data_IF_885661201003
#
_entry.id   IF_885661201003
#
_cell.length_a   1.000
_cell.length_b   1.000
_cell.length_c   1.000
_cell.angle_alpha   90.00
_cell.angle_beta   90.00
_cell.angle_gamma   90.00
#
_symmetry.space_group_name_H-M   'P 1'
#
loop_
_entity.id
_entity.type
_entity.pdbx_description
1 polymer ?
#
# COMPACT_ATOMS: atom_id res chain seq x y z
N UNK A 1 -17.38 -20.81 -2.92
CA UNK A 1 -16.82 -19.89 -4.35
C UNK A 1 -16.57 -18.52 -3.52
N UNK A 2 -17.73 -17.87 -2.53
CA UNK A 2 -17.77 -16.60 -1.99
C UNK A 2 -16.99 -16.34 -1.02
N UNK A 3 -16.50 -17.28 -0.12
CA UNK A 3 -15.26 -17.01 0.42
C UNK A 3 -14.06 -16.61 0.04
N UNK A 4 -13.48 -17.36 -1.20
CA UNK A 4 -12.25 -17.16 -1.87
C UNK A 4 -12.21 -16.02 -2.88
N UNK A 5 -13.55 -15.54 -3.12
CA UNK A 5 -13.88 -14.31 -4.03
C UNK A 5 -13.77 -13.34 -3.29
N UNK A 6 -14.10 -13.44 -1.90
CA UNK A 6 -14.23 -11.73 -0.77
C UNK A 6 -13.04 -11.82 -0.40
N UNK A 7 -11.65 -13.27 0.07
CA UNK A 7 -10.37 -12.75 0.16
C UNK A 7 -9.42 -11.76 -0.96
N UNK A 8 -9.70 -12.41 -1.89
CA UNK A 8 -9.21 -11.70 -2.84
C UNK A 8 -9.84 -10.13 -3.21
N UNK A 9 -10.66 -10.04 -3.24
CA UNK A 9 -11.35 -8.39 -3.23
C UNK A 9 -10.66 -8.17 -2.02
N UNK A 10 -10.51 -8.39 -1.29
CA UNK A 10 -10.07 -7.68 0.13
C UNK A 10 -8.92 -7.54 -0.10
N UNK A 11 -7.42 -8.76 -1.04
CA UNK A 11 -6.43 -8.16 -1.11
C UNK A 11 -6.34 -6.90 -2.39
N UNK A 12 -7.06 -7.27 -2.76
CA UNK A 12 -7.41 -6.13 -4.25
C UNK A 12 -7.49 -4.38 -3.15
N UNK A 13 -8.59 -4.25 -2.76
CA UNK A 13 -8.91 -3.46 -2.00
C UNK A 13 -8.09 -2.59 -1.00
N UNK A 14 -6.73 -3.35 0.04
CA UNK A 14 -5.96 -3.10 0.27
C UNK A 14 -4.90 -2.94 -0.56
N UNK A 15 -4.60 -3.01 -1.73
CA UNK A 15 -3.83 -3.03 -2.65
C UNK A 15 -4.50 -1.00 -3.01
N UNK A 16 -5.22 -0.65 -3.29
CA UNK A 16 -5.42 0.45 -4.07
C UNK A 16 -5.34 1.36 -2.18
N UNK A 17 -5.97 1.07 -1.12
CA UNK A 17 -5.55 1.79 -0.20
C UNK A 17 -4.20 2.16 0.24
N UNK A 18 -3.11 1.29 -0.17
CA UNK A 18 -1.48 1.47 -0.41
C UNK A 18 -1.55 2.45 -1.00
N UNK A 19 -1.74 2.36 -2.55
CA UNK A 19 -1.76 2.80 -3.71
C UNK A 19 -2.40 4.59 -3.41
N UNK A 20 -3.08 4.62 -3.00
CA UNK A 20 -4.12 5.90 -2.85
C UNK A 20 -3.32 6.93 -1.59
N UNK A 21 -3.05 6.40 -0.56
CA UNK A 21 -2.42 7.01 0.89
C UNK A 21 -0.79 7.17 0.86
N UNK A 22 0.03 6.18 0.28
CA UNK A 22 1.29 6.51 0.18
C UNK A 22 1.82 6.32 -1.23
N UNK A 23 1.55 6.09 -2.31
CA UNK A 23 1.97 5.91 -4.04
C UNK A 23 1.71 6.95 -4.82
N UNK A 24 0.97 8.18 -3.89
CA UNK A 24 0.24 9.56 -4.74
C UNK A 24 -0.64 9.27 -5.66
N UNK A 25 -1.44 7.60 -5.05
CA UNK A 25 -3.06 7.58 -5.83
C UNK A 25 -2.89 7.47 -7.46
N UNK A 26 -3.53 8.69 -7.68
CA UNK A 26 -4.03 9.22 -9.19
C UNK A 26 -2.77 9.89 -9.95
N UNK A 27 -1.98 10.12 -9.12
CA UNK A 27 -0.81 11.26 -10.01
C UNK A 27 0.19 10.17 -10.58
N UNK A 28 0.60 11.02 -11.90
CA UNK A 28 2.18 9.65 -12.80
C UNK A 28 2.91 10.08 -12.01
N UNK A 29 4.09 9.20 -11.35
CA UNK A 29 5.20 8.90 -10.73
C UNK A 29 6.00 9.78 -11.68
N UNK A 30 5.34 10.01 -13.22
CA UNK A 30 6.72 11.11 -14.06
C UNK A 30 6.37 12.59 -13.87
N UNK A 31 5.42 12.56 -13.54
CA UNK A 31 5.19 14.15 -13.09
C UNK A 31 4.48 14.55 -14.55
N UNK A 32 5.55 16.00 -14.69
CA UNK A 32 5.17 16.82 -15.78
C UNK A 32 6.38 16.59 -17.39
N UNK A 33 6.97 15.32 -17.10
CA UNK A 33 8.21 15.16 -18.01
C UNK A 33 7.24 15.25 -19.34
N UNK A 34 6.03 14.55 -19.78
CA UNK A 34 5.35 14.32 -21.19
C UNK A 34 4.84 15.34 -21.06
N UNK A 35 4.53 16.74 -20.78
CA UNK A 35 3.63 17.45 -20.98
C UNK A 35 2.48 17.63 -20.31
N UNK A 36 1.88 16.79 -19.36
CA UNK A 36 0.97 16.79 -18.67
C UNK A 36 -0.24 15.95 -19.58
N UNK A 37 0.15 15.34 -20.77
CA UNK A 37 -1.22 14.06 -21.36
C UNK A 37 -0.81 13.08 -20.48
N UNK A 38 -0.39 12.09 -20.01
CA UNK A 38 -0.52 11.56 -18.91
C UNK A 38 -1.14 11.74 -17.72
N UNK A 39 -1.48 12.98 -17.60
CA UNK A 39 -2.34 13.32 -16.09
C UNK A 39 -4.01 13.63 -16.22
N UNK A 40 -3.80 12.99 -17.38
CA UNK A 40 -5.67 13.62 -17.59
C UNK A 40 -6.23 12.01 -18.20
N UNK A 41 -7.71 12.69 -17.11
CA UNK A 41 -9.08 11.33 -17.62
C UNK A 41 -8.34 9.96 -17.46
N UNK A 42 -8.50 8.96 -18.42
CA UNK A 42 -8.34 7.32 -18.03
C UNK A 42 -7.37 6.73 -17.66
N UNK A 43 -6.08 7.76 -17.79
CA UNK A 43 -4.86 7.26 -17.04
C UNK A 43 -4.39 7.36 -16.45
N UNK A 44 -5.37 7.98 -15.54
CA UNK A 44 -5.15 8.42 -13.78
C UNK A 44 -5.86 7.19 -12.84
N UNK A 45 -6.82 6.68 -13.61
CA UNK A 45 -7.03 5.21 -13.32
C UNK A 45 -6.42 4.58 -13.50
N UNK A 46 -5.94 4.21 -14.71
CA UNK A 46 -4.97 3.37 -14.90
C UNK A 46 -3.73 3.54 -14.07
N UNK A 47 -2.92 4.56 -13.49
CA UNK A 47 -2.10 4.66 -12.74
C UNK A 47 -2.37 3.49 -11.69
N UNK A 48 -3.59 4.67 -10.33
CA UNK A 48 -3.94 4.08 -9.55
C UNK A 48 -3.89 2.15 -9.73
N UNK A 49 -4.57 1.49 -10.38
CA UNK A 49 -4.71 0.13 -10.88
C UNK A 49 -3.28 -0.34 -11.16
N UNK A 50 -2.73 0.30 -12.14
CA UNK A 50 -1.22 0.00 -12.38
C UNK A 50 -0.54 -0.26 -10.70
N UNK A 51 -0.56 0.47 -10.04
CA UNK A 51 -0.25 0.55 -8.93
C UNK A 51 -0.75 -0.48 -8.07
N UNK A 52 -1.77 -0.29 -7.69
CA UNK A 52 -2.79 -1.77 -7.25
C UNK A 52 -2.37 -2.70 -7.39
N UNK A 53 -2.35 -3.23 -8.87
CA UNK A 53 -1.67 -4.19 -9.21
C UNK A 53 -0.30 -4.73 -8.80
N UNK A 54 0.70 -4.08 -8.50
CA UNK A 54 2.16 -4.12 -8.58
C UNK A 54 1.56 -4.34 -6.72
N UNK A 55 1.36 -3.72 -5.97
CA UNK A 55 1.40 -4.10 -4.40
C UNK A 55 0.90 -5.68 -4.47
N UNK A 56 -0.54 -6.38 -5.37
CA UNK A 56 -0.83 -7.10 -5.33
C UNK A 56 -0.17 -8.20 -5.49
N UNK A 57 0.80 -7.71 -6.67
CA UNK A 57 2.01 -8.31 -7.07
C UNK A 57 2.92 -8.91 -6.06
N UNK A 58 3.35 -7.64 -4.87
CA UNK A 58 4.49 -7.94 -3.95
C UNK A 58 3.78 -8.55 -2.96
N UNK A 59 2.35 -8.47 -2.42
CA UNK A 59 1.98 -9.63 -1.64
C UNK A 59 1.85 -10.95 -1.81
N UNK A 60 1.45 -11.14 -2.96
CA UNK A 60 1.84 -12.73 -3.92
C UNK A 60 3.01 -12.90 -3.86
N UNK A 61 4.50 -12.54 -4.18
CA UNK A 61 5.41 -12.46 -4.07
C UNK A 61 5.86 -12.72 -2.26
N UNK A 62 5.56 -11.83 -1.48
CA UNK A 62 5.77 -12.26 0.05
C UNK A 62 5.47 -13.29 0.49
N UNK A 63 4.22 -13.96 -0.05
CA UNK A 63 3.40 -15.17 0.32
C UNK A 63 4.27 -16.48 0.11
N UNK A 64 5.35 -16.36 -1.30
CA UNK A 64 6.07 -16.86 -1.36
C UNK A 64 7.80 -17.47 -1.00
N UNK A 65 8.02 -15.87 -0.56
CA UNK A 65 8.92 -15.79 -0.29
C UNK A 65 9.25 -16.10 1.69
N UNK A 66 8.46 -15.82 2.10
CA UNK A 66 8.02 -15.56 3.67
C UNK A 66 7.88 -16.98 4.40
N UNK A 67 8.67 -17.62 5.52
CA UNK A 67 7.97 -18.95 6.12
C UNK A 67 7.17 -18.53 6.70
N UNK A 68 5.63 -19.27 7.22
CA UNK A 68 4.91 -19.11 7.72
C UNK A 68 5.41 -19.40 9.08
N UNK A 69 4.75 -17.76 9.75
CA UNK A 69 5.03 -17.57 11.18
C UNK A 69 3.81 -18.26 11.95
N UNK A 70 4.56 -18.20 13.08
CA UNK A 70 3.07 -19.07 14.52
C UNK A 70 2.47 -17.55 14.82
N UNK A 71 1.30 -18.02 14.83
CA UNK A 71 0.14 -16.61 15.54
C UNK A 71 1.02 -15.99 16.39
N UNK A 72 1.54 -16.43 17.49
CA UNK A 72 1.85 -15.60 18.50
C UNK A 72 2.77 -15.05 18.41
N UNK A 73 4.02 -15.00 17.49
CA UNK A 73 4.63 -14.45 16.70
C UNK A 73 4.32 -13.18 16.28
N UNK A 74 3.21 -13.20 15.45
CA UNK A 74 2.28 -12.45 14.60
C UNK A 74 2.01 -11.31 15.13
N UNK A 75 1.25 -12.27 16.74
CA UNK A 75 0.75 -10.86 17.46
C UNK A 75 1.47 -10.26 18.36
N UNK A 76 2.55 -10.49 18.51
CA UNK A 76 3.90 -9.98 19.00
C UNK A 76 4.58 -8.75 17.99
N UNK A 77 4.75 -9.15 17.14
CA UNK A 77 5.16 -8.42 15.98
C UNK A 77 4.08 -6.83 15.86
N UNK A 78 2.96 -7.18 15.69
CA UNK A 78 1.81 -6.33 15.48
C UNK A 78 2.00 -5.37 16.56
N UNK A 79 1.85 -5.71 17.68
CA UNK A 79 1.44 -5.20 19.24
C UNK A 79 3.03 -4.74 19.76
N UNK A 80 3.98 -5.04 19.77
CA UNK A 80 5.22 -4.66 20.48
C UNK A 80 6.03 -4.06 19.69
N UNK A 81 6.09 -3.92 18.51
CA UNK A 81 6.82 -3.69 17.47
C UNK A 81 6.24 -2.53 16.11
N UNK A 82 5.49 -3.26 15.56
CA UNK A 82 4.48 -2.24 14.70
C UNK A 82 3.76 -1.20 15.28
N UNK A 83 2.93 -1.24 16.11
CA UNK A 83 2.06 -0.34 17.18
C UNK A 83 3.15 0.82 17.74
N UNK A 84 3.99 0.37 18.58
CA UNK A 84 4.95 1.75 18.71
C UNK A 84 5.82 2.47 18.09
N UNK A 85 6.11 2.00 16.93
CA UNK A 85 6.78 2.65 15.43
C UNK A 85 5.79 3.07 14.86
N UNK A 86 4.35 3.12 14.76
CA UNK A 86 3.25 3.94 13.94
C UNK A 86 3.16 5.20 15.40
N UNK A 87 3.10 5.11 16.75
CA UNK A 87 3.26 6.09 17.51
C UNK A 87 4.28 7.13 17.03
N UNK A 88 5.84 6.73 17.10
CA UNK A 88 7.07 7.05 17.04
C UNK A 88 7.08 7.82 15.62
N UNK A 89 6.20 7.51 14.49
CA UNK A 89 6.03 8.20 13.42
C UNK A 89 5.36 9.36 13.32
N UNK A 90 4.13 8.89 13.81
CA UNK A 90 3.21 9.87 14.40
C UNK A 90 4.38 11.55 14.80
N UNK A 91 4.54 11.25 15.61
CA UNK A 91 5.22 12.17 16.95
C UNK A 91 6.46 12.63 16.03
N UNK A 92 7.27 11.99 15.19
CA UNK A 92 8.27 12.71 14.36
C UNK A 92 7.61 13.51 13.18
N UNK A 93 6.88 12.71 12.63
CA UNK A 93 6.02 14.00 11.25
C UNK A 93 5.38 15.22 11.89
N UNK A 94 4.93 15.08 13.15
CA UNK A 94 4.35 16.34 13.80
C UNK A 94 5.18 17.48 14.38
N UNK A 95 6.28 16.64 14.79
CA UNK A 95 7.98 17.41 14.94
C UNK A 95 8.07 18.33 14.01
N UNK A 96 8.46 17.35 13.15
CA UNK A 96 9.06 17.85 11.60
C UNK A 96 8.13 18.78 11.00
N UNK A 97 6.86 19.20 10.85
CA UNK A 97 5.71 19.88 10.56
C UNK A 97 6.05 21.13 11.57
N UNK A 98 6.34 21.86 12.49
CA UNK A 98 6.61 22.66 13.89
C UNK A 98 7.31 23.24 13.33
N UNK A 99 9.25 22.58 12.55
CA UNK A 99 10.15 23.35 12.02
C UNK A 99 10.46 23.84 10.83
#
# INVERSE_FOLDING_TARGET
AIFFLAEYANLFMIGIFISALFLGGWSSPFGNLFGGFFDHGLWNIFWIVSKAVAIVFLQMWLRWTLPRLRVDQLMYTSWKVLTPFAFATIFLVGLWMLL
#
